data_IF_300507747883
#
_entry.id   IF_300507747883
#
_cell.length_a   1.000
_cell.length_b   1.000
_cell.length_c   1.000
_cell.angle_alpha   90.00
_cell.angle_beta   90.00
_cell.angle_gamma   90.00
#
_symmetry.space_group_name_H-M   'P 1'
#
loop_
_entity.id
_entity.type
_entity.pdbx_description
1 polymer ?
#
# COMPACT_ATOMS: atom_id res chain seq x y z
N UNK A 1 -6.83 -11.73 12.83
CA UNK A 1 -5.56 -11.42 12.51
C UNK A 1 -5.03 -10.64 10.98
N UNK A 2 -5.33 -11.77 10.04
CA UNK A 2 -4.73 -10.76 8.71
C UNK A 2 -6.63 -10.48 8.17
N UNK A 3 -7.22 -11.65 8.38
CA UNK A 3 -8.59 -10.74 7.59
C UNK A 3 -8.57 -9.93 8.21
N UNK A 4 -8.99 -9.43 9.84
CA UNK A 4 -9.25 -8.03 10.34
C UNK A 4 -8.42 -6.76 9.68
N UNK A 5 -7.12 -7.36 9.59
CA UNK A 5 -6.52 -5.88 9.30
C UNK A 5 -7.15 -6.04 8.03
N UNK A 6 -7.27 -6.96 6.83
CA UNK A 6 -7.78 -6.52 5.29
C UNK A 6 -8.67 -5.54 5.68
N UNK A 7 -9.83 -6.15 6.39
CA UNK A 7 -11.09 -5.27 6.59
C UNK A 7 -10.40 -3.90 7.23
N UNK A 8 -9.72 -3.28 8.29
CA UNK A 8 -9.49 -2.25 8.49
C UNK A 8 -9.01 -1.32 7.64
N UNK A 9 -7.92 -1.75 6.74
CA UNK A 9 -7.21 -1.01 5.89
C UNK A 9 -8.21 -0.96 4.50
N UNK A 10 -8.81 -1.85 4.05
CA UNK A 10 -9.66 -2.04 3.32
C UNK A 10 -10.89 -1.39 2.91
N UNK A 11 -11.30 -1.48 4.18
CA UNK A 11 -12.84 -0.36 4.17
C UNK A 11 -12.11 1.53 4.67
N UNK A 12 -11.08 1.78 5.39
CA UNK A 12 -11.12 3.12 5.10
C UNK A 12 -10.49 3.29 4.26
N UNK A 13 -10.10 2.30 3.05
CA UNK A 13 -9.13 3.11 1.98
C UNK A 13 -10.36 3.09 0.74
N UNK A 14 -11.47 2.44 0.60
CA UNK A 14 -12.62 3.03 -0.28
C UNK A 14 -13.90 3.43 0.45
N UNK A 15 -13.41 4.54 1.53
CA UNK A 15 -14.01 5.25 2.29
C UNK A 15 -15.28 4.45 2.30
N UNK A 16 -15.31 3.28 2.89
CA UNK A 16 -16.55 2.56 3.77
C UNK A 16 -16.71 3.53 4.94
N UNK A 17 -17.65 3.80 5.23
CA UNK A 17 -18.58 4.53 6.20
C UNK A 17 -19.83 4.18 6.58
N UNK A 18 -20.17 4.10 7.61
CA UNK A 18 -21.16 3.29 8.01
C UNK A 18 -21.93 1.40 7.30
N UNK A 19 -23.02 1.16 7.57
CA UNK A 19 -23.34 -0.05 8.03
C UNK A 19 -23.24 -0.88 6.92
N UNK A 20 -23.05 -0.67 5.22
CA UNK A 20 -22.73 -0.95 3.79
C UNK A 20 -22.08 -1.58 3.65
N UNK A 21 -21.59 -2.96 3.68
CA UNK A 21 -20.32 -3.62 3.16
C UNK A 21 -20.12 -3.34 1.83
N UNK A 22 -19.05 -2.78 1.31
CA UNK A 22 -18.97 -2.96 -0.30
C UNK A 22 -17.77 -4.09 -0.57
N UNK A 23 -17.88 -5.10 0.29
CA UNK A 23 -16.77 -6.33 -0.18
C UNK A 23 -16.60 -7.38 1.29
N UNK A 24 -16.84 -8.87 0.72
CA UNK A 24 -16.88 -9.81 1.94
C UNK A 24 -15.49 -10.65 1.32
N UNK A 25 -14.77 -10.62 2.41
CA UNK A 25 -14.03 -11.70 2.67
C UNK A 25 -14.51 -13.14 2.39
N UNK A 26 -13.92 -13.86 1.45
CA UNK A 26 -14.67 -15.53 1.57
C UNK A 26 -13.44 -16.50 1.90
N UNK A 27 -12.57 -16.12 2.09
CA UNK A 27 -11.39 -16.90 2.60
C UNK A 27 -9.61 -16.36 2.46
N UNK A 28 -8.65 -17.33 3.11
CA UNK A 28 -7.77 -17.01 2.76
C UNK A 28 -6.82 -18.08 2.24
N UNK A 29 -6.42 -18.07 1.00
CA UNK A 29 -5.37 -19.27 0.30
C UNK A 29 -4.25 -19.17 0.15
N UNK A 30 -3.16 -19.81 0.53
CA UNK A 30 -1.71 -19.87 0.67
C UNK A 30 -1.19 -19.82 -0.95
N UNK A 31 -0.36 -18.92 -1.02
CA UNK A 31 0.40 -18.85 -2.38
C UNK A 31 2.26 -19.05 -2.17
N UNK A 32 2.64 -18.66 -3.30
CA UNK A 32 3.65 -18.60 -2.97
C UNK A 32 4.46 -16.92 -2.77
N UNK A 33 3.43 -15.91 -2.81
CA UNK A 33 4.09 -14.73 -2.11
C UNK A 33 3.44 -14.77 -0.62
N UNK A 34 3.00 -15.92 -0.45
CA UNK A 34 2.22 -15.81 1.36
C UNK A 34 0.54 -16.11 0.89
N UNK A 35 0.23 -15.79 2.40
CA UNK A 35 -1.49 -16.11 2.62
C UNK A 35 -2.35 -15.21 1.55
N UNK A 36 -2.82 -15.01 0.52
CA UNK A 36 -3.50 -13.96 0.12
C UNK A 36 -5.17 -14.26 0.89
N UNK A 37 -5.40 -12.99 0.69
CA UNK A 37 -7.28 -12.98 1.41
C UNK A 37 -8.03 -12.70 -0.08
N UNK A 38 -8.76 -14.07 0.08
CA UNK A 38 -9.77 -13.97 -0.87
C UNK A 38 -10.93 -12.99 -0.74
N UNK A 39 -11.66 -12.47 -1.93
CA UNK A 39 -12.61 -11.81 -1.47
C UNK A 39 -13.76 -11.31 -2.45
N UNK A 40 -14.87 -10.76 -2.18
CA UNK A 40 -15.93 -10.91 -3.44
C UNK A 40 -16.24 -9.21 -3.04
N UNK A 41 -16.57 -8.44 -4.09
CA UNK A 41 -17.55 -6.91 -4.14
C UNK A 41 -18.91 -7.35 -3.88
N UNK A 42 -19.23 -6.98 -2.76
CA UNK A 42 -21.16 -6.26 -2.49
C UNK A 42 -21.40 -5.94 -3.13
N UNK A 43 -22.78 -5.99 -3.86
CA UNK A 43 -23.59 -4.74 -4.52
C UNK A 43 -24.13 -3.85 -3.37
N UNK A 44 -23.00 -2.66 -2.76
CA UNK A 44 -23.81 -1.83 -2.00
C UNK A 44 -24.38 -0.41 -2.57
N UNK A 45 -24.50 0.67 -2.05
CA UNK A 45 -23.97 2.19 -2.57
C UNK A 45 -22.96 2.75 -2.38
N UNK A 46 -22.95 2.72 -3.80
CA UNK A 46 -21.17 4.01 -4.18
C UNK A 46 -21.15 4.83 -3.34
N UNK A 47 -20.17 4.51 -2.60
CA UNK A 47 -19.42 5.43 -1.47
C UNK A 47 -19.44 6.80 -2.00
N UNK A 48 -19.53 8.16 -0.98
CA UNK A 48 -19.50 9.23 -1.63
C UNK A 48 -17.72 9.53 -2.25
N UNK A 49 -18.11 10.47 -3.13
CA UNK A 49 -16.81 11.15 -4.37
C UNK A 49 -15.90 11.39 -3.29
N UNK A 50 -14.77 11.00 -3.55
CA UNK A 50 -13.25 11.71 -2.76
C UNK A 50 -13.14 12.25 -4.13
N UNK A 51 -13.13 13.18 -4.91
CA UNK A 51 -12.28 14.25 -5.83
C UNK A 51 -10.79 13.25 -6.63
N UNK A 52 -10.08 13.45 -5.31
CA UNK A 52 -8.76 12.91 -5.26
C UNK A 52 -8.71 11.55 -5.88
N UNK A 53 -9.34 10.51 -5.43
CA UNK A 53 -9.51 9.30 -5.68
C UNK A 53 -10.45 8.63 -6.51
N UNK A 54 -11.74 9.29 -7.14
CA UNK A 54 -12.87 9.43 -7.95
C UNK A 54 -12.20 8.14 -9.01
N UNK A 55 -11.06 8.63 -9.70
CA UNK A 55 -10.25 7.91 -10.43
C UNK A 55 -10.22 6.54 -9.78
N UNK A 56 -9.88 5.95 -9.15
CA UNK A 56 -9.23 4.81 -8.28
C UNK A 56 -10.81 3.68 -8.46
N UNK A 57 -10.53 2.27 -8.84
CA UNK A 57 -11.59 1.16 -8.86
C UNK A 57 -11.43 0.45 -7.39
N UNK A 58 -12.42 0.65 -6.45
CA UNK A 58 -12.27 -0.42 -5.04
C UNK A 58 -11.48 -1.44 -5.10
N UNK A 59 -12.00 -2.07 -6.28
CA UNK A 59 -11.64 -3.34 -6.82
C UNK A 59 -9.74 -3.34 -6.95
N UNK A 60 -9.06 -2.22 -7.58
CA UNK A 60 -7.68 -2.23 -7.50
C UNK A 60 -6.99 -2.18 -6.30
N UNK A 61 -7.85 -1.24 -5.60
CA UNK A 61 -7.48 -0.74 -4.42
C UNK A 61 -7.08 -2.14 -3.08
N UNK A 62 -8.35 -2.91 -3.20
CA UNK A 62 -8.61 -4.32 -2.47
C UNK A 62 -7.63 -5.07 -3.14
N UNK A 63 -7.10 -5.34 -4.06
CA UNK A 63 -6.54 -5.89 -4.92
C UNK A 63 -4.67 -5.46 -4.63
N UNK A 64 -4.74 -4.11 -4.51
CA UNK A 64 -3.44 -4.14 -4.15
C UNK A 64 -2.99 -4.30 -2.62
N UNK A 65 -3.87 -4.40 -1.76
CA UNK A 65 -3.83 -4.53 -0.45
C UNK A 65 -3.68 -6.00 0.01
N UNK A 66 -4.59 -6.99 -0.77
CA UNK A 66 -4.25 -8.25 -0.82
C UNK A 66 -3.03 -9.03 -1.12
N UNK A 67 -2.41 -8.07 -2.22
CA UNK A 67 -1.00 -8.50 -2.37
C UNK A 67 -0.20 -7.76 -1.42
N UNK A 68 -0.39 -6.52 -0.86
CA UNK A 68 0.48 -6.34 0.04
C UNK A 68 0.47 -7.27 1.35
N UNK A 69 -0.47 -7.52 1.84
CA UNK A 69 -0.52 -8.66 2.99
C UNK A 69 -0.08 -9.68 2.62
N UNK A 70 -0.24 -10.41 1.91
CA UNK A 70 0.22 -11.78 0.76
C UNK A 70 1.63 -12.24 1.52
N UNK A 71 2.39 -10.40 0.63
CA UNK A 71 3.75 -10.69 0.30
C UNK A 71 4.50 -10.02 2.75
N UNK A 72 3.82 -9.18 3.18
CA UNK A 72 4.03 -9.06 4.41
C UNK A 72 3.75 -10.49 5.74
N UNK A 73 3.04 -10.72 4.95
CA UNK A 73 2.02 -12.06 6.03
C UNK A 73 3.27 -13.56 5.75
N UNK A 74 4.19 -13.77 5.00
CA UNK A 74 5.26 -14.93 4.68
C UNK A 74 5.93 -14.58 6.17
N UNK A 75 5.96 -13.61 6.67
CA UNK A 75 7.16 -13.02 7.27
C UNK A 75 6.00 -13.19 9.12
N UNK A 76 4.63 -12.96 9.19
CA UNK A 76 3.71 -13.00 10.27
C UNK A 76 3.60 -11.86 10.61
N UNK A 77 4.14 -11.35 11.60
CA UNK A 77 3.86 -9.74 12.53
C UNK A 77 4.43 -8.69 11.56
N UNK A 78 4.31 -7.92 11.31
CA UNK A 78 4.79 -6.55 10.64
C UNK A 78 6.69 -6.23 11.31
N UNK A 79 7.58 -6.81 10.19
CA UNK A 79 8.79 -6.73 10.45
C UNK A 79 9.07 -6.25 9.02
N UNK A 80 9.91 -4.99 9.54
CA UNK A 80 10.51 -3.98 8.52
C UNK A 80 11.80 -4.37 8.74
N UNK A 81 12.38 -5.04 7.59
CA UNK A 81 14.16 -5.36 7.16
C UNK A 81 15.06 -4.10 7.42
N UNK A 82 15.73 -4.33 8.00
CA UNK A 82 16.60 -2.82 8.25
C UNK A 82 17.34 -2.46 6.84
N UNK A 83 17.79 -3.42 6.17
CA UNK A 83 18.02 -3.47 4.95
C UNK A 83 17.47 -3.21 3.66
N UNK A 84 16.36 -3.54 4.16
CA UNK A 84 14.65 -3.49 2.68
C UNK A 84 15.03 -2.22 1.70
N UNK A 85 15.74 -0.99 1.70
CA UNK A 85 16.09 -0.02 0.68
C UNK A 85 17.09 -0.69 -0.19
N UNK A 86 18.33 -1.33 0.51
CA UNK A 86 19.23 -1.71 -0.09
C UNK A 86 18.84 -3.32 -0.95
N UNK A 87 18.25 -4.09 -0.28
CA UNK A 87 17.26 -4.96 -0.65
C UNK A 87 16.50 -4.59 -2.56
N UNK A 88 15.97 -3.39 -2.24
CA UNK A 88 14.85 -2.77 -3.08
C UNK A 88 15.86 -2.27 -4.12
N UNK A 89 16.44 -1.75 -4.09
CA UNK A 89 17.85 -0.94 -4.93
C UNK A 89 19.02 -1.76 -5.53
N UNK A 90 19.34 -2.44 -4.98
CA UNK A 90 20.03 -4.22 -5.64
C UNK A 90 18.94 -4.88 -6.79
N UNK A 91 18.21 -5.60 -5.97
CA UNK A 91 16.69 -6.33 -6.53
C UNK A 91 16.53 -6.14 -7.50
N UNK A 92 16.67 -4.81 -7.81
CA UNK A 92 15.83 -4.04 -9.14
C UNK A 92 16.32 -2.27 -9.43
N UNK A 93 17.15 -2.71 -9.64
CA UNK A 93 18.18 -1.41 -10.09
C UNK A 93 17.84 -0.29 -11.10
N UNK A 94 16.95 -0.63 -12.08
CA UNK A 94 16.34 0.11 -13.37
C UNK A 94 15.01 0.40 -12.72
N UNK A 95 13.78 -0.14 -11.85
CA UNK A 95 12.88 0.23 -11.16
C UNK A 95 13.14 1.24 -10.17
N UNK A 96 14.54 1.24 -9.44
CA UNK A 96 15.01 1.57 -8.42
C UNK A 96 15.93 2.38 -8.19
N UNK A 97 16.78 3.44 -8.59
CA UNK A 97 17.92 3.63 -9.21
C UNK A 97 18.62 4.02 -7.90
N UNK A 98 17.64 4.96 -6.96
CA UNK A 98 17.91 5.24 -5.54
C UNK A 98 16.99 4.64 -4.58
N UNK A 99 17.85 4.73 -3.52
CA UNK A 99 17.26 4.49 -1.76
C UNK A 99 15.67 5.40 -1.55
N UNK A 100 14.57 5.02 -1.44
CA UNK A 100 13.34 5.90 -0.84
C UNK A 100 13.31 6.57 -0.30
N UNK A 101 12.47 7.38 0.26
CA UNK A 101 12.82 8.41 1.08
C UNK A 101 11.25 8.40 1.70
N UNK A 102 11.06 6.87 2.37
CA UNK A 102 9.93 6.65 2.80
C UNK A 102 10.06 5.95 4.37
N UNK A 103 9.38 5.81 5.22
CA UNK A 103 8.99 5.08 6.25
C UNK A 103 9.12 3.80 5.74
N UNK A 104 10.03 2.70 6.79
CA UNK A 104 10.04 1.17 7.10
C UNK A 104 8.66 0.32 6.79
N UNK A 105 7.55 0.98 7.71
CA UNK A 105 6.51 0.38 7.01
C UNK A 105 5.77 0.15 5.86
N UNK A 106 6.20 0.71 4.81
CA UNK A 106 5.67 0.80 3.38
C UNK A 106 6.60 -0.33 2.67
N UNK A 107 7.44 -0.60 3.65
CA UNK A 107 8.47 -1.55 2.59
C UNK A 107 7.43 -2.36 1.76
N UNK A 108 6.63 -3.20 2.18
CA UNK A 108 5.64 -4.27 1.84
C UNK A 108 4.77 -3.88 0.95
N UNK A 109 4.15 -2.58 0.91
CA UNK A 109 3.44 -2.07 0.16
C UNK A 109 4.15 -1.63 -1.35
N UNK A 110 5.73 -0.98 -1.12
CA UNK A 110 6.61 -0.89 -2.21
C UNK A 110 7.12 -2.50 -2.87
N UNK A 111 6.81 -3.08 -2.01
CA UNK A 111 7.82 -4.72 -2.79
C UNK A 111 6.75 -5.49 -3.76
N UNK A 112 5.26 -5.15 -3.11
CA UNK A 112 4.25 -5.98 -3.97
C UNK A 112 4.10 -5.34 -4.95
N UNK A 113 4.23 -3.97 -5.05
CA UNK A 113 4.08 -2.91 -6.06
C UNK A 113 5.27 -3.19 -6.93
N UNK A 114 6.21 -3.28 -6.66
CA UNK A 114 7.38 -3.30 -7.74
C UNK A 114 7.04 -4.64 -7.95
N UNK A 115 6.66 -6.02 -7.65
CA UNK A 115 6.46 -7.12 -8.32
C UNK A 115 5.22 -7.36 -9.21
N UNK A 116 4.36 -6.74 -9.06
CA UNK A 116 3.39 -6.79 -9.79
C UNK A 116 3.69 -5.86 -10.78
N UNK A 117 4.28 -4.76 -11.11
CA UNK A 117 4.70 -3.96 -12.18
C UNK A 117 5.56 -5.01 -12.70
N UNK A 118 6.61 -5.32 -12.43
CA UNK A 118 8.03 -6.70 -13.20
C UNK A 118 6.83 -7.53 -13.42
N UNK A 119 6.05 -8.16 -13.45
CA UNK A 119 4.98 -9.27 -14.10
C UNK A 119 4.25 -8.36 -15.05
N UNK A 120 4.50 -7.65 -15.25
CA UNK A 120 3.64 -6.93 -16.87
C UNK A 120 4.21 -7.03 -17.65
N UNK A 121 5.75 -7.17 -17.50
CA UNK A 121 7.19 -7.17 -18.99
C UNK A 121 6.89 -5.83 -19.32
N UNK A 122 6.46 -4.39 -18.52
CA UNK A 122 6.65 -3.15 -18.49
C UNK A 122 8.27 -2.52 -17.93
N UNK A 123 8.31 -3.57 -17.10
CA UNK A 123 9.24 -2.86 -16.18
C UNK A 123 11.24 -2.58 -17.20
N UNK A 124 10.82 -3.13 -18.67
CA UNK A 124 11.81 -2.42 -19.33
C UNK A 124 12.52 -1.40 -19.43
N UNK A 125 11.29 -0.52 -19.35
CA UNK A 125 11.39 1.12 -19.80
C UNK A 125 11.14 2.11 -18.55
N UNK A 126 10.91 1.27 -17.02
CA UNK A 126 9.49 2.09 -16.06
C UNK A 126 11.42 2.38 -15.28
N UNK A 127 11.36 3.42 -14.58
CA UNK A 127 12.14 4.08 -13.56
C UNK A 127 11.27 4.83 -12.54
N UNK A 128 11.37 4.85 -11.51
CA UNK A 128 11.36 5.47 -10.32
C UNK A 128 11.86 6.76 -10.47
N UNK A 129 11.08 8.08 -10.43
CA UNK A 129 11.93 9.65 -10.78
C UNK A 129 11.80 9.67 -9.00
N UNK A 130 10.65 9.74 -8.64
CA UNK A 130 10.52 10.43 -7.60
C UNK A 130 9.69 8.96 -5.54
N UNK A 131 10.45 8.35 -5.31
CA UNK A 131 9.62 8.02 -3.66
C UNK A 131 9.99 8.12 -2.31
N UNK A 132 9.08 8.95 -2.53
CA UNK A 132 9.01 10.31 -0.90
C UNK A 132 7.48 9.71 -0.46
N UNK A 133 7.46 10.29 1.60
CA UNK A 133 6.76 10.79 1.94
C UNK A 133 6.00 12.14 1.37
N UNK A 134 4.59 12.43 1.77
CA UNK A 134 3.87 13.38 1.24
C UNK A 134 2.59 13.80 2.01
N UNK A 135 2.27 14.49 2.93
CA UNK A 135 0.94 14.39 3.99
C UNK A 135 0.73 13.04 4.15
N UNK A 136 1.69 12.20 5.32
CA UNK A 136 1.09 11.26 5.62
C UNK A 136 0.93 10.35 4.82
N UNK A 137 0.95 10.31 3.10
CA UNK A 137 0.82 9.41 2.35
C UNK A 137 2.43 9.10 1.26
N UNK A 138 2.61 8.06 0.52
CA UNK A 138 3.49 7.70 0.23
C UNK A 138 3.42 8.33 -1.30
N UNK A 139 3.73 9.15 -2.28
CA UNK A 139 3.55 9.19 -3.38
C UNK A 139 5.02 8.79 -4.32
N UNK A 140 5.04 7.81 -5.55
CA UNK A 140 5.65 7.36 -6.07
C UNK A 140 5.21 8.13 -8.02
N UNK A 141 6.04 8.82 -8.35
CA UNK A 141 6.45 8.99 -9.29
C UNK A 141 7.43 8.14 -10.19
N UNK A 142 6.68 7.50 -11.30
CA UNK A 142 7.23 6.70 -12.29
C UNK A 142 7.40 7.00 -13.74
N UNK A 143 8.89 7.01 -14.44
CA UNK A 143 9.29 7.82 -15.46
C UNK A 143 9.37 6.48 -16.75
N UNK A 144 8.53 6.19 -17.44
CA UNK A 144 8.54 5.21 -18.59
C UNK A 144 8.24 6.36 -19.96
N UNK A 145 8.61 5.52 -21.36
CA UNK A 145 8.69 6.09 -22.48
C UNK A 145 7.83 5.85 -23.04
N UNK A 146 6.41 4.56 -22.66
CA UNK A 146 5.13 4.95 -22.78
C UNK A 146 4.69 5.04 -21.60
N UNK A 147 3.24 6.06 -21.89
CA UNK A 147 2.49 5.76 -20.65
C UNK A 147 1.82 4.38 -20.56
N UNK A 148 2.10 3.91 -19.49
CA UNK A 148 1.39 2.57 -18.80
C UNK A 148 0.22 3.07 -17.82
N UNK A 149 -1.37 3.03 -18.36
CA UNK A 149 -2.48 3.20 -17.66
C UNK A 149 -2.24 2.40 -16.21
N UNK A 150 -2.17 1.04 -16.20
CA UNK A 150 -2.34 -0.43 -15.40
C UNK A 150 -1.36 0.34 -14.28
N UNK A 151 0.44 0.90 -14.62
CA UNK A 151 1.29 1.26 -13.56
C UNK A 151 1.02 2.11 -13.14
N UNK A 152 0.11 3.24 -13.63
CA UNK A 152 -0.12 4.72 -13.01
C UNK A 152 -1.60 4.57 -12.02
N UNK A 153 -2.17 3.57 -12.57
CA UNK A 153 -4.26 3.28 -11.23
C UNK A 153 -2.99 2.32 -10.20
N UNK A 154 -2.16 1.55 -10.26
CA UNK A 154 -1.58 0.56 -9.38
C UNK A 154 -0.76 1.64 -8.20
N UNK A 155 0.19 2.52 -8.88
CA UNK A 155 1.04 3.78 -7.78
C UNK A 155 -0.38 4.76 -7.45
N UNK A 156 -1.13 4.33 -7.96
CA UNK A 156 -2.32 5.78 -7.28
C UNK A 156 -2.79 4.38 -6.17
N UNK A 157 -3.35 2.82 -6.15
CA UNK A 157 -3.46 2.65 -5.15
C UNK A 157 -2.48 2.50 -3.90
N UNK A 158 -1.34 2.57 -4.50
CA UNK A 158 -0.12 2.53 -3.26
C UNK A 158 -0.21 3.67 -2.81
N UNK A 159 -0.49 4.59 -3.09
CA UNK A 159 -0.33 6.33 -2.62
C UNK A 159 -1.70 6.39 -1.96
N UNK A 160 -2.54 5.79 -2.40
CA UNK A 160 -3.54 5.55 -1.23
C UNK A 160 -4.05 5.01 -0.45
N UNK A 161 -3.54 3.81 -0.31
CA UNK A 161 -3.27 2.80 0.64
C UNK A 161 -2.43 2.86 2.07
N UNK A 162 -1.18 3.91 1.34
CA UNK A 162 -0.40 4.61 2.25
C UNK A 162 -0.64 5.09 3.88
N UNK A 163 -1.66 5.94 3.17
CA UNK A 163 -2.61 6.47 3.93
C UNK A 163 -3.49 5.66 4.98
N UNK A 164 -3.46 4.59 5.45
CA UNK A 164 -3.94 3.71 6.24
C UNK A 164 -3.16 2.66 6.80
N UNK A 165 -1.32 2.79 6.74
CA UNK A 165 -0.56 1.58 6.79
C UNK A 165 0.24 2.41 7.39
N UNK A 166 0.81 2.26 8.62
CA UNK A 166 1.59 2.67 9.57
C UNK A 166 3.13 2.95 9.26
N UNK A 167 3.49 3.96 8.07
CA UNK A 167 4.65 4.64 7.71
C UNK A 167 6.04 3.77 8.91
N UNK A 168 5.78 3.54 9.93
CA UNK A 168 6.82 3.40 10.97
C UNK A 168 6.97 1.49 11.23
N UNK A 169 5.49 0.69 11.14
CA UNK A 169 5.94 -0.37 11.42
C UNK A 169 4.91 -1.18 10.18
N UNK A 170 3.98 -0.58 9.66
CA UNK A 170 3.07 -1.51 8.48
C UNK A 170 2.20 -1.86 9.03
N UNK A 171 1.75 -1.65 10.13
CA UNK A 171 0.34 -2.02 10.90
C UNK A 171 -0.31 -1.24 10.55
N UNK A 172 -2.03 -1.46 10.41
CA UNK A 172 -2.91 -0.36 10.39
C UNK A 172 -3.10 1.12 11.32
N UNK A 173 -3.03 2.06 10.49
CA UNK A 173 -2.89 3.31 11.00
C UNK A 173 -3.59 4.12 10.49
N UNK A 174 -3.27 5.45 10.61
CA UNK A 174 -4.22 7.07 10.28
C UNK A 174 -3.63 8.10 10.37
N UNK A 175 -3.66 9.03 9.35
CA UNK A 175 -3.18 10.04 8.88
C UNK A 175 -3.53 10.92 10.21
N UNK A 176 -2.38 11.42 10.64
CA UNK A 176 -2.12 12.10 11.78
C UNK A 176 -1.40 13.38 11.60
N UNK A 177 -1.61 14.71 12.71
CA UNK A 177 -0.71 15.95 12.87
C UNK A 177 0.40 15.28 13.95
N UNK A 178 1.77 15.04 13.42
CA UNK A 178 2.33 15.27 14.72
C UNK A 178 3.44 15.86 14.69
N UNK A 179 3.84 16.80 15.96
CA UNK A 179 4.94 17.87 15.58
C UNK A 179 4.58 18.91 14.22
N UNK A 180 3.38 19.16 13.65
CA UNK A 180 3.77 19.77 12.79
C UNK A 180 3.68 18.78 11.62
N UNK A 181 3.80 17.74 11.91
CA UNK A 181 4.03 17.18 10.32
C UNK A 181 2.19 16.22 10.11
N UNK A 182 2.15 16.10 8.90
CA UNK A 182 1.37 15.04 9.01
C UNK A 182 2.18 13.02 8.36
N UNK A 183 1.46 12.35 9.12
CA UNK A 183 1.93 11.29 9.32
C UNK A 183 1.01 10.19 9.36
N UNK A 184 1.08 9.07 8.65
CA UNK A 184 0.39 8.11 8.62
C UNK A 184 0.90 7.42 9.84
N UNK A 185 0.61 6.33 11.34
CA UNK A 185 1.19 6.02 11.95
C UNK A 185 -0.02 5.29 13.08
N UNK A 186 0.04 4.02 13.39
CA UNK A 186 -0.60 3.65 14.51
C UNK A 186 -0.47 3.70 15.73
N UNK A 187 -1.99 3.74 17.07
CA UNK A 187 -1.92 3.77 17.86
C UNK A 187 -0.19 3.88 18.94
N UNK A 188 0.46 3.04 18.39
CA UNK A 188 1.90 2.81 19.27
C UNK A 188 2.60 3.93 18.76
N UNK A 189 2.91 4.35 17.85
CA UNK A 189 3.86 5.28 17.24
C UNK A 189 2.99 6.64 16.91
N UNK A 190 1.80 7.13 17.58
CA UNK A 190 1.00 8.11 17.29
C UNK A 190 1.26 8.81 18.86
N UNK A 191 1.73 8.18 20.26
CA UNK A 191 2.29 8.74 20.98
C UNK A 191 3.66 9.25 21.07
N UNK A 192 3.87 10.72 20.90
CA UNK A 192 5.22 11.06 21.56
C UNK A 192 5.92 10.38 22.30
N UNK A 193 6.98 9.63 21.78
CA UNK A 193 7.92 8.97 23.47
C UNK A 193 7.98 10.33 23.94
N UNK A 194 7.65 10.28 25.24
CA UNK A 194 7.89 11.13 26.48
C UNK A 194 9.15 11.33 27.02
N UNK A 195 9.91 11.59 26.31
CA UNK A 195 11.40 12.17 27.32
C UNK A 195 11.48 12.89 28.31
#
# INVERSE_FOLDING_TARGET
>A
MLIDEFYRIGADAIHEHDFNRSFTVTGVVQSWSGPVVQWRPVRGKRAARDPEFDHLRPVAVLDALARTLAHRWVHGRPLCPLDWKQRLTSGMPRLFPFEPEVGNGWVWLIAAAANHLSAIDTCNDMRTNELKEKYGTLRWDIASVEFHQEADEYTSCVDRLSGYICEDCGAPGQIQALRGWDRCVCHKHAVPSIC
#
